data_IF_600179334784
#
_entry.id   IF_600179334784
#
_cell.length_a   1.000
_cell.length_b   1.000
_cell.length_c   1.000
_cell.angle_alpha   90.00
_cell.angle_beta   90.00
_cell.angle_gamma   90.00
#
_symmetry.space_group_name_H-M   'P 1'
#
loop_
_entity.id
_entity.type
_entity.pdbx_description
1 polymer ?
#
# COMPACT_ATOMS: atom_id res chain seq x y z
N UNK A 1 15.12 6.25 3.39
CA UNK A 1 14.44 5.08 2.84
C UNK A 1 13.38 4.94 2.84
N UNK A 2 12.34 5.45 3.68
CA UNK A 2 11.26 5.70 3.78
C UNK A 2 9.95 6.42 2.66
N UNK A 3 11.09 7.34 2.81
CA UNK A 3 10.61 8.40 1.60
C UNK A 3 10.93 7.93 -0.10
N UNK A 4 11.64 7.44 -0.12
CA UNK A 4 12.15 6.69 -1.08
C UNK A 4 10.87 5.50 -1.60
N UNK A 5 10.52 5.03 -0.53
CA UNK A 5 10.07 3.61 -1.22
C UNK A 5 8.39 4.31 -1.19
N UNK A 6 8.08 5.50 -0.61
CA UNK A 6 6.50 6.43 -0.78
C UNK A 6 6.48 6.67 -2.53
N UNK A 7 7.25 6.75 -2.62
CA UNK A 7 7.82 7.58 -4.13
C UNK A 7 7.97 6.90 -5.23
N UNK A 8 8.41 5.58 -4.74
CA UNK A 8 8.36 4.50 -5.91
C UNK A 8 7.37 4.04 -5.80
N UNK A 9 6.20 3.57 -4.63
CA UNK A 9 4.92 3.45 -4.66
C UNK A 9 4.36 4.18 -5.45
N UNK A 10 4.25 5.73 -5.16
CA UNK A 10 3.54 6.74 -6.29
C UNK A 10 3.67 6.49 -7.48
N UNK A 11 4.97 6.45 -7.85
CA UNK A 11 5.16 5.96 -9.44
C UNK A 11 4.10 4.63 -9.80
N UNK A 12 4.19 3.33 -9.11
CA UNK A 12 3.81 2.05 -9.41
C UNK A 12 2.32 1.98 -9.75
N UNK A 13 1.62 3.02 -8.18
CA UNK A 13 0.35 3.25 -8.24
C UNK A 13 -0.44 4.11 -9.50
N UNK A 14 0.47 5.07 -9.69
CA UNK A 14 -0.13 6.13 -10.49
C UNK A 14 0.06 5.47 -12.09
N UNK A 15 0.95 4.38 -12.48
CA UNK A 15 1.13 4.34 -13.11
C UNK A 15 0.13 2.15 -13.74
N UNK A 16 -0.25 2.07 -12.73
CA UNK A 16 -1.07 0.53 -12.56
C UNK A 16 -2.50 1.10 -12.70
N UNK A 17 -2.71 1.89 -11.53
CA UNK A 17 -4.18 2.26 -10.66
C UNK A 17 -3.99 3.80 -11.01
N UNK A 18 -4.63 3.92 -12.34
CA UNK A 18 -4.62 5.66 -12.68
C UNK A 18 -5.86 6.37 -12.12
N UNK A 19 -6.77 5.51 -11.73
CA UNK A 19 -7.76 5.73 -10.85
C UNK A 19 -8.07 6.39 -9.53
N UNK A 20 -6.65 5.93 -9.06
CA UNK A 20 -6.69 6.13 -7.56
C UNK A 20 -6.33 4.51 -7.05
N UNK A 21 -5.33 4.61 -5.81
CA UNK A 21 -4.98 3.96 -5.40
C UNK A 21 -4.41 4.16 -3.81
N UNK A 22 -4.55 3.08 -3.22
CA UNK A 22 -4.68 2.77 -1.39
C UNK A 22 -3.27 2.24 -1.27
N UNK A 23 -2.46 2.84 -0.38
CA UNK A 23 -0.96 2.43 0.41
C UNK A 23 -0.93 1.73 1.58
N UNK A 24 -0.34 1.00 1.94
CA UNK A 24 -0.84 -0.06 3.30
C UNK A 24 0.38 -0.57 3.66
N UNK A 25 0.84 -0.16 5.61
CA UNK A 25 1.55 -0.73 5.95
C UNK A 25 1.23 -1.53 7.19
N UNK A 26 1.67 -2.68 7.27
CA UNK A 26 1.09 -3.48 7.90
C UNK A 26 1.76 -3.85 9.25
N UNK A 27 1.85 -3.77 10.51
CA UNK A 27 3.05 -3.76 12.21
C UNK A 27 1.51 -4.71 12.69
N UNK A 28 2.91 -6.19 13.01
CA UNK A 28 2.45 -6.96 14.15
C UNK A 28 1.25 -8.06 13.72
N UNK A 29 0.58 -8.47 14.63
CA UNK A 29 -0.32 -9.29 14.46
C UNK A 29 -1.62 -9.05 14.00
N UNK A 30 -2.24 -8.10 15.27
CA UNK A 30 -3.26 -6.79 14.41
C UNK A 30 -3.38 -5.90 13.37
N UNK A 31 -2.24 -5.58 12.78
CA UNK A 31 -2.00 -5.06 11.94
C UNK A 31 -2.22 -6.31 10.65
N UNK A 32 -2.06 -7.44 10.88
CA UNK A 32 -2.18 -8.32 9.59
C UNK A 32 -0.70 -8.62 8.80
N UNK A 33 0.06 -8.14 9.64
CA UNK A 33 1.70 -8.68 9.25
C UNK A 33 1.95 -10.04 8.63
N UNK A 34 2.29 -10.38 7.77
CA UNK A 34 2.30 -11.80 7.21
C UNK A 34 4.05 -11.82 7.34
N UNK A 35 5.15 -11.01 7.26
CA UNK A 35 6.44 -10.99 7.04
C UNK A 35 6.89 -9.81 7.69
N UNK A 36 7.67 -10.21 8.43
CA UNK A 36 8.80 -9.76 9.32
C UNK A 36 9.94 -8.69 8.68
N UNK A 37 9.67 -8.21 7.79
CA UNK A 37 10.00 -7.48 6.76
C UNK A 37 9.70 -6.10 6.54
N UNK A 38 10.08 -4.90 6.21
CA UNK A 38 9.40 -3.72 6.13
C UNK A 38 8.68 -3.68 4.87
N UNK A 39 7.25 -3.59 4.31
CA UNK A 39 7.27 -3.49 2.74
C UNK A 39 5.88 -2.90 2.90
N UNK A 40 5.42 -2.64 1.44
CA UNK A 40 4.07 -1.72 1.48
C UNK A 40 3.74 -2.21 0.09
N UNK A 41 2.10 -2.19 0.73
CA UNK A 41 1.32 -2.95 -0.04
C UNK A 41 1.00 -1.66 -0.77
N UNK A 42 0.67 -2.03 -2.53
CA UNK A 42 -0.38 -0.81 -3.35
C UNK A 42 -1.33 -1.60 -3.78
N UNK A 43 -2.52 -1.29 -3.44
CA UNK A 43 -3.34 -1.90 -4.23
C UNK A 43 -4.40 -0.49 -5.00
N UNK A 44 -5.10 -0.98 -6.04
CA UNK A 44 -5.72 -0.39 -6.97
C UNK A 44 -6.56 -0.91 -7.90
N UNK A 45 -7.19 -0.41 -9.03
CA UNK A 45 -8.07 -0.94 -9.92
C UNK A 45 -9.26 -1.59 -9.63
N UNK A 46 -9.86 -0.62 -8.51
CA UNK A 46 -11.67 -0.94 -7.99
C UNK A 46 -11.46 -0.12 -6.83
N UNK A 47 -12.53 0.71 -6.68
CA UNK A 47 -12.73 1.36 -5.34
C UNK A 47 -12.99 0.44 -4.27
N UNK A 48 -12.27 0.91 -2.89
CA UNK A 48 -11.31 0.97 -2.64
C UNK A 48 -12.61 1.08 -0.62
N UNK A 49 -13.13 -0.11 -0.42
CA UNK A 49 -14.13 -0.02 1.20
C UNK A 49 -13.52 0.88 2.35
N UNK A 50 -14.28 1.42 3.15
CA UNK A 50 -13.76 2.47 4.21
C UNK A 50 -15.05 1.59 5.01
N UNK A 51 -14.14 0.89 6.54
CA UNK A 51 -12.72 0.92 7.16
C UNK A 51 -11.98 0.18 6.19
N UNK A 52 -10.74 0.63 5.89
CA UNK A 52 -9.47 -0.23 5.08
C UNK A 52 -9.09 -1.72 5.88
N UNK A 53 -9.91 -2.13 5.73
CA UNK A 53 -10.00 -3.74 6.37
C UNK A 53 -10.91 -3.55 8.17
#
# INVERSE_FOLDING_TARGET
>A
LLGHLMLVARSLGSARAPSGWRLVVNNGRDGAQSVYHLHLHVLGGRQMGWPPG
#
